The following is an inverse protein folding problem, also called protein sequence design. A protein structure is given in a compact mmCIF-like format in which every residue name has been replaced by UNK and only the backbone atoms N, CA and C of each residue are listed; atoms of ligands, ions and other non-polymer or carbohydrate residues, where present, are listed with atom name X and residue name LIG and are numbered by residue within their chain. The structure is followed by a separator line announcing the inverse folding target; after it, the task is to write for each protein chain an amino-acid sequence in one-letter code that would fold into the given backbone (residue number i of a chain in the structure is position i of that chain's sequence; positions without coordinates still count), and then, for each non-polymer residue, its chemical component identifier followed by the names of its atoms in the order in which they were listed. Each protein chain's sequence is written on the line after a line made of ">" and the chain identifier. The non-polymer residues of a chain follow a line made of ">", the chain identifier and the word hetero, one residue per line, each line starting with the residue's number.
data_IF_588419790935
#
_entry.id   IF_588419790935
#
_cell.length_a   1.000
_cell.length_b   1.000
_cell.length_c   1.000
_cell.angle_alpha   90.00
_cell.angle_beta   90.00
_cell.angle_gamma   90.00
#
_symmetry.space_group_name_H-M   'P 1'
#
loop_
_entity.id
_entity.type
_entity.pdbx_description
1 polymer ?
#
# COMPACT_ATOMS: atom_id res chain seq x y z
N UNK A 1 24.02 28.03 -9.79
CA UNK A 1 22.98 26.69 -9.64
C UNK A 1 21.64 26.13 -9.82
N UNK A 2 20.86 27.08 -9.24
CA UNK A 2 19.32 27.16 -9.17
C UNK A 2 18.68 27.54 -11.24
N UNK A 3 19.24 28.68 -11.43
CA UNK A 3 18.59 28.90 -12.94
C UNK A 3 19.36 27.14 -13.37
N UNK A 4 19.84 26.82 -13.74
CA UNK A 4 20.46 25.74 -14.21
C UNK A 4 19.70 24.00 -14.26
N UNK A 5 19.33 24.08 -13.02
CA UNK A 5 17.82 22.98 -12.40
C UNK A 5 16.75 23.26 -13.05
N UNK A 6 16.68 24.72 -13.13
CA UNK A 6 15.25 25.07 -13.71
C UNK A 6 14.97 25.12 -15.01
N UNK A 7 16.63 25.42 -16.17
CA UNK A 7 16.56 25.03 -17.29
C UNK A 7 16.63 23.68 -17.87
N UNK A 8 17.49 22.70 -16.96
CA UNK A 8 16.55 21.53 -17.03
C UNK A 8 15.90 20.95 -17.12
N UNK A 9 15.04 21.01 -16.13
CA UNK A 9 14.00 20.55 -15.58
C UNK A 9 12.91 20.76 -17.10
N UNK A 10 12.96 22.13 -17.29
CA UNK A 10 12.42 22.84 -18.63
C UNK A 10 12.41 22.42 -19.88
N UNK A 11 13.77 21.80 -19.80
CA UNK A 11 14.00 20.62 -21.32
C UNK A 11 13.86 19.48 -21.07
N UNK A 12 13.80 18.96 -19.83
CA UNK A 12 13.64 17.29 -19.75
C UNK A 12 11.24 17.37 -19.88
N UNK A 13 10.88 18.61 -19.47
CA UNK A 13 9.57 18.57 -19.62
C UNK A 13 9.12 18.44 -21.10
N UNK A 14 10.08 19.27 -22.12
CA UNK A 14 9.79 19.39 -23.80
C UNK A 14 9.93 18.08 -24.73
N UNK A 15 10.96 16.94 -23.96
CA UNK A 15 10.78 15.94 -24.26
C UNK A 15 9.75 14.69 -24.21
N UNK A 16 8.99 15.45 -23.05
CA UNK A 16 8.00 14.35 -22.99
C UNK A 16 6.37 14.45 -24.02
N UNK A 17 6.47 15.48 -24.73
CA UNK A 17 5.17 15.72 -25.58
C UNK A 17 4.72 14.59 -26.61
N UNK A 18 5.62 13.70 -26.66
CA UNK A 18 5.35 12.09 -27.21
C UNK A 18 5.13 11.42 -26.23
N UNK A 19 4.63 11.29 -25.47
CA UNK A 19 4.64 10.42 -24.18
C UNK A 19 3.29 9.61 -23.94
N UNK A 20 2.85 8.56 -24.34
CA UNK A 20 1.95 7.80 -24.19
C UNK A 20 1.42 8.00 -22.33
N UNK A 21 0.31 8.77 -21.98
CA UNK A 21 0.15 8.69 -20.79
C UNK A 21 -0.70 7.55 -20.26
N UNK A 22 -0.98 6.74 -19.58
CA UNK A 22 -2.09 5.90 -18.68
C UNK A 22 -2.45 6.39 -17.43
N UNK A 23 -4.12 6.30 -17.32
CA UNK A 23 -4.72 6.19 -15.97
C UNK A 23 -5.12 4.96 -15.56
N UNK A 24 -4.48 4.76 -14.32
CA UNK A 24 -5.32 3.58 -13.43
C UNK A 24 -5.40 3.97 -12.41
N UNK A 25 -7.25 3.15 -12.23
CA UNK A 25 -7.84 2.42 -10.93
C UNK A 25 -7.89 1.42 -10.75
N UNK A 26 -7.68 0.95 -9.67
CA UNK A 26 -7.98 -0.18 -9.36
C UNK A 26 -8.50 -0.34 -7.57
N UNK A 27 -9.04 -1.98 -7.26
CA UNK A 27 -9.11 -1.95 -6.02
C UNK A 27 -8.72 -3.67 -6.00
N UNK A 28 -8.12 -3.89 -4.47
CA UNK A 28 -8.00 -5.34 -4.51
C UNK A 28 -7.77 -5.93 -2.94
N UNK A 29 -6.92 -7.27 -2.87
CA UNK A 29 -6.84 -7.74 -1.89
C UNK A 29 -5.56 -7.84 -1.37
N UNK A 30 -5.02 -7.88 -0.32
CA UNK A 30 -4.03 -8.05 0.14
C UNK A 30 -3.65 -9.23 1.17
N UNK A 31 -3.11 -9.89 0.88
CA UNK A 31 -2.69 -11.32 2.09
C UNK A 31 -1.66 -10.54 2.77
N UNK A 32 -1.34 -9.78 4.10
CA UNK A 32 -0.78 -8.72 4.84
C UNK A 32 -0.15 -10.15 6.30
N UNK A 33 1.10 -10.01 6.31
CA UNK A 33 2.10 -10.50 7.77
C UNK A 33 2.60 -8.89 7.99
N UNK A 34 1.79 -8.55 9.22
CA UNK A 34 3.01 -8.13 10.42
C UNK A 34 2.90 -8.67 11.83
N UNK A 35 4.01 -9.06 11.92
CA UNK A 35 4.25 -9.99 13.12
C UNK A 35 4.33 -9.60 14.11
N UNK A 36 4.51 -8.18 14.37
CA UNK A 36 4.61 -7.64 15.76
C UNK A 36 3.51 -6.89 16.36
N UNK A 37 2.45 -6.37 15.26
CA UNK A 37 0.87 -6.43 15.44
C UNK A 37 0.03 -7.03 15.75
N UNK A 38 0.53 -8.44 14.88
CA UNK A 38 -0.01 -10.02 15.27
C UNK A 38 0.09 -10.29 16.53
N UNK A 39 0.89 -10.26 17.04
CA UNK A 39 1.67 -11.00 18.75
C UNK A 39 1.48 -9.62 19.59
N UNK A 40 1.30 -8.43 19.73
CA UNK A 40 0.27 -7.51 19.96
C UNK A 40 -1.09 -8.02 20.15
N UNK A 41 -1.78 -8.28 19.11
CA UNK A 41 -3.14 -8.44 19.32
C UNK A 41 -3.09 -9.63 19.77
N UNK A 42 -2.68 -11.03 19.97
CA UNK A 42 -2.96 -12.17 19.69
C UNK A 42 -2.27 -12.44 21.74
N UNK A 43 -0.97 -11.63 22.22
CA UNK A 43 -0.89 -11.55 23.66
C UNK A 43 -1.85 -10.38 24.57
N UNK A 44 -2.26 -9.74 24.08
CA UNK A 44 -3.31 -8.87 24.37
C UNK A 44 -4.45 -9.17 25.11
N UNK A 45 -4.43 -8.60 26.65
CA UNK A 45 -5.58 -8.96 27.36
C UNK A 45 -6.75 -9.02 26.84
N UNK A 46 -7.54 -8.79 25.67
CA UNK A 46 -8.32 -8.41 25.04
C UNK A 46 -8.64 -9.88 23.84
N UNK A 47 -7.35 -10.49 23.44
CA UNK A 47 -7.21 -11.69 22.54
C UNK A 47 -8.48 -13.14 23.25
N UNK A 48 -9.32 -13.26 22.67
CA UNK A 48 -9.88 -14.82 23.21
C UNK A 48 -8.72 -15.69 22.68
N UNK A 49 -8.56 -16.72 23.90
CA UNK A 49 -7.79 -17.60 23.46
C UNK A 49 -7.90 -18.76 21.86
N UNK A 50 -9.16 -18.26 21.89
CA UNK A 50 -9.76 -19.58 20.93
C UNK A 50 -9.73 -19.11 19.34
N UNK A 51 -9.29 -17.63 19.54
CA UNK A 51 -9.12 -17.11 18.01
C UNK A 51 -8.24 -15.96 18.11
N UNK A 52 -6.90 -16.37 17.77
CA UNK A 52 -6.03 -15.85 17.92
C UNK A 52 -5.54 -15.60 15.97
N UNK A 53 -5.16 -13.95 15.84
CA UNK A 53 -4.97 -13.23 14.56
C UNK A 53 -4.26 -14.00 13.61
N UNK A 54 -3.97 -15.02 12.56
CA UNK A 54 -3.31 -15.52 11.56
C UNK A 54 -2.09 -14.77 11.14
N UNK A 55 -1.33 -15.63 10.86
CA UNK A 55 0.48 -15.03 10.55
C UNK A 55 -0.06 -14.04 8.83
N UNK A 56 -0.95 -14.73 8.13
CA UNK A 56 -1.49 -13.71 7.35
C UNK A 56 -2.91 -13.18 7.45
N UNK A 57 -3.04 -11.96 6.95
CA UNK A 57 -4.15 -11.27 7.20
C UNK A 57 -4.99 -10.31 6.36
N UNK A 58 -6.27 -10.50 5.65
CA UNK A 58 -6.83 -9.96 4.88
C UNK A 58 -7.14 -8.53 4.90
N UNK A 59 -6.27 -7.74 4.16
CA UNK A 59 -6.64 -6.18 4.13
C UNK A 59 -7.20 -6.07 2.52
N UNK A 60 -7.83 -4.83 2.43
CA UNK A 60 -8.46 -3.74 1.55
C UNK A 60 -7.44 -3.39 0.77
N UNK A 61 -7.30 -3.20 -0.67
CA UNK A 61 -6.70 -1.74 -1.41
C UNK A 61 -7.75 -1.17 -2.18
N UNK A 62 -7.09 0.22 -2.21
CA UNK A 62 -6.94 1.34 -3.36
C UNK A 62 -6.53 1.62 -4.06
N UNK A 63 -6.30 1.62 -5.31
CA UNK A 63 -5.05 2.42 -6.02
C UNK A 63 -5.43 3.62 -7.15
N UNK A 64 -4.69 4.09 -7.52
CA UNK A 64 -4.95 5.01 -8.63
C UNK A 64 -3.39 5.34 -8.88
N UNK A 65 -3.02 5.08 -9.90
CA UNK A 65 -1.58 5.33 -10.96
C UNK A 65 -1.89 6.14 -11.88
N UNK A 66 -0.63 6.87 -12.19
CA UNK A 66 -0.28 7.49 -13.44
C UNK A 66 0.73 7.17 -14.00
N UNK A 67 1.20 6.58 -15.47
CA UNK A 67 1.98 5.95 -15.83
C UNK A 67 2.74 7.29 -17.32
N UNK A 68 3.52 7.55 -17.42
CA UNK A 68 4.21 7.79 -18.84
C UNK A 68 5.32 6.73 -19.46
N UNK A 69 5.38 6.78 -20.56
CA UNK A 69 5.68 5.83 -21.59
C UNK A 69 7.10 6.59 -22.19
N UNK A 70 8.02 6.55 -21.21
CA UNK A 70 9.83 6.68 -21.74
C UNK A 70 10.55 6.36 -22.24
N UNK A 71 9.68 5.01 -22.79
CA UNK A 71 10.55 4.48 -24.36
C UNK A 71 9.57 3.15 -24.34
N UNK A 72 9.93 2.60 -25.54
CA UNK A 72 9.18 1.83 -26.22
C UNK A 72 8.62 0.86 -25.56
N UNK A 73 9.62 -0.19 -24.25
CA UNK A 73 9.35 -0.84 -23.76
C UNK A 73 9.60 -0.18 -22.23
N UNK A 74 9.42 1.03 -22.03
CA UNK A 74 9.58 1.10 -20.87
C UNK A 74 8.81 2.55 -20.44
N UNK A 75 7.90 2.18 -19.22
CA UNK A 75 7.18 3.36 -18.11
C UNK A 75 7.39 3.55 -16.39
N UNK A 76 7.01 4.83 -16.56
CA UNK A 76 7.98 5.40 -15.37
C UNK A 76 6.67 5.96 -14.63
N UNK A 77 6.12 5.61 -13.22
CA UNK A 77 4.82 6.05 -13.12
C UNK A 77 4.66 6.67 -11.33
N UNK A 78 3.60 7.20 -11.33
CA UNK A 78 3.34 7.77 -9.72
C UNK A 78 1.92 6.62 -8.69
N UNK A 79 2.21 6.07 -8.28
CA UNK A 79 0.54 5.41 -7.68
C UNK A 79 0.55 5.77 -6.37
N UNK A 80 -0.51 6.00 -6.15
CA UNK A 80 -0.97 6.28 -4.70
C UNK A 80 -1.54 5.13 -4.31
N UNK A 81 -1.37 4.17 -3.38
CA UNK A 81 -2.40 3.07 -2.88
C UNK A 81 -2.89 3.57 -1.01
N UNK A 82 -4.05 3.07 -1.08
CA UNK A 82 -4.43 2.85 0.42
C UNK A 82 -4.66 1.58 0.70
N UNK A 83 -4.71 0.93 1.89
CA UNK A 83 -4.56 -0.07 2.25
C UNK A 83 -5.54 0.22 4.03
N UNK A 84 -6.56 -1.05 4.23
CA UNK A 84 -7.40 -1.13 5.08
C UNK A 84 -7.67 -2.30 5.92
N UNK A 85 -7.33 -2.41 6.91
CA UNK A 85 -7.38 -3.56 7.75
C UNK A 85 -8.23 -3.33 8.99
N UNK A 86 -9.31 -4.26 9.79
CA UNK A 86 -9.83 -3.69 11.30
C UNK A 86 -9.92 -5.51 11.39
N UNK A 87 -9.43 -5.11 13.15
CA UNK A 87 -9.75 -6.57 13.67
C UNK A 87 -10.57 -5.90 14.90
N UNK A 88 -11.88 -6.71 15.13
CA UNK A 88 -12.49 -6.67 15.95
C UNK A 88 -13.32 -7.82 17.01
N UNK A 89 -12.89 -7.57 18.28
CA UNK A 89 -13.04 -8.69 19.29
C UNK A 89 -14.28 -8.33 20.32
N UNK A 90 -14.89 -8.87 20.97
CA UNK A 90 -16.38 -8.30 21.74
C UNK A 90 -15.88 -9.02 23.09
N UNK A 91 -15.30 -8.68 24.11
CA UNK A 91 -14.57 -9.66 25.34
C UNK A 91 -15.85 -9.07 25.93
N UNK A 92 -16.47 -10.19 26.83
CA UNK A 92 -17.61 -9.82 28.56
C UNK A 92 -18.30 -8.86 28.05
N UNK A 93 -18.73 -8.72 26.34
CA UNK A 93 -19.92 -7.69 26.50
C UNK A 93 -19.27 -6.28 25.80
N UNK A 94 -18.05 -5.92 26.01
CA UNK A 94 -17.13 -5.03 25.56
C UNK A 94 -16.85 -5.17 24.40
N UNK A 95 -16.33 -4.11 23.33
CA UNK A 95 -15.94 -4.20 21.77
C UNK A 95 -14.16 -3.58 22.13
N UNK A 96 -13.69 -4.11 21.62
CA UNK A 96 -12.32 -3.86 21.04
C UNK A 96 -11.93 -3.78 19.58
N UNK A 97 -11.31 -2.22 19.38
CA UNK A 97 -11.21 -2.71 17.83
C UNK A 97 -10.18 -1.89 17.63
N UNK A 98 -9.26 -2.11 16.37
CA UNK A 98 -8.24 -1.90 16.22
C UNK A 98 -7.98 -2.13 14.55
N UNK A 99 -8.22 -0.63 14.59
CA UNK A 99 -7.92 -0.36 12.65
C UNK A 99 -6.30 0.27 12.24
N UNK A 100 -6.14 -0.76 11.13
CA UNK A 100 -4.86 -0.80 10.49
C UNK A 100 -4.71 -0.08 9.10
N UNK A 101 -4.06 1.02 8.77
CA UNK A 101 -4.49 2.16 7.63
C UNK A 101 -2.90 2.39 7.05
N UNK A 102 -2.70 2.54 5.94
CA UNK A 102 -1.24 2.54 5.31
C UNK A 102 -2.28 3.22 3.73
N UNK A 103 -1.41 4.78 3.92
CA UNK A 103 -1.26 5.68 2.58
C UNK A 103 0.10 5.66 2.12
N UNK A 104 0.41 5.00 0.41
CA UNK A 104 1.45 4.55 0.00
C UNK A 104 1.98 5.05 -1.26
N UNK A 105 1.96 6.57 -1.30
CA UNK A 105 3.04 6.50 -2.57
C UNK A 105 4.10 6.28 -3.10
N UNK A 106 3.93 5.69 -3.91
CA UNK A 106 5.23 4.92 -4.65
C UNK A 106 5.57 5.05 -6.22
N UNK A 107 6.79 5.33 -6.50
CA UNK A 107 7.28 5.50 -7.85
C UNK A 107 7.49 4.31 -8.25
N UNK A 108 7.06 3.72 -9.31
CA UNK A 108 7.09 2.83 -10.14
C UNK A 108 8.37 2.76 -11.50
N UNK A 109 8.04 1.64 -11.89
CA UNK A 109 8.83 1.58 -13.37
C UNK A 109 7.89 0.49 -13.53
N UNK A 110 8.38 0.55 -14.97
CA UNK A 110 8.13 -0.99 -15.69
C UNK A 110 8.45 -1.32 -16.96
N UNK A 111 9.19 -2.35 -17.26
CA UNK A 111 9.07 -3.42 -18.52
C UNK A 111 8.01 -3.46 -19.39
N UNK A 112 7.65 -3.09 -20.43
CA UNK A 112 6.23 -3.58 -20.95
C UNK A 112 6.37 -4.14 -22.15
N UNK A 113 5.66 -5.14 -22.34
CA UNK A 113 5.24 -6.07 -23.39
C UNK A 113 3.64 -6.01 -23.92
N UNK A 114 4.01 -5.36 -25.32
CA UNK A 114 2.55 -4.71 -25.75
C UNK A 114 2.36 -5.99 -26.57
N UNK A 115 1.22 -6.25 -27.23
CA UNK A 115 0.69 -7.37 -27.88
C UNK A 115 -0.55 -6.63 -28.73
N UNK A 116 -1.43 -7.48 -29.29
CA UNK A 116 -2.59 -6.77 -29.86
C UNK A 116 -3.80 -7.06 -29.28
N UNK A 117 -4.49 -5.74 -28.53
CA UNK A 117 -5.29 -5.53 -28.06
C UNK A 117 -5.20 -5.97 -26.30
N UNK A 118 -3.60 -6.48 -25.98
CA UNK A 118 -3.41 -6.59 -24.53
C UNK A 118 -1.88 -5.71 -24.43
N UNK A 119 -1.46 -5.85 -22.72
CA UNK A 119 -0.08 -5.89 -22.64
C UNK A 119 0.44 -6.27 -21.06
N UNK A 120 1.50 -6.83 -20.75
CA UNK A 120 2.62 -6.94 -19.63
C UNK A 120 3.09 -5.96 -19.51
N UNK A 121 3.22 -5.50 -18.10
CA UNK A 121 3.76 -4.88 -17.37
C UNK A 121 4.53 -5.35 -15.86
N UNK A 122 5.92 -5.74 -16.35
CA UNK A 122 6.35 -5.75 -15.10
C UNK A 122 7.72 -4.90 -14.32
N UNK A 123 7.63 -4.86 -13.32
CA UNK A 123 8.42 -3.84 -12.41
C UNK A 123 8.37 -4.12 -11.03
N UNK A 124 8.50 -2.79 -10.39
CA UNK A 124 8.50 -2.36 -9.08
C UNK A 124 8.84 -1.06 -8.78
N UNK A 125 8.65 -0.45 -7.74
CA UNK A 125 9.01 1.05 -7.11
C UNK A 125 9.29 0.93 -5.70
N UNK A 126 9.67 2.22 -5.46
CA UNK A 126 10.03 2.41 -3.80
C UNK A 126 9.09 3.63 -3.89
N UNK A 127 8.84 3.63 -2.32
CA UNK A 127 7.60 4.76 -1.89
C UNK A 127 7.87 4.85 -0.15
N UNK A 128 7.25 6.58 0.24
CA UNK A 128 6.91 6.30 1.33
C UNK A 128 5.78 5.26 1.86
N UNK A 129 5.64 5.45 3.16
CA UNK A 129 4.84 5.19 3.72
C UNK A 129 4.18 5.40 4.65
N UNK A 130 2.70 6.11 4.75
CA UNK A 130 1.94 6.71 6.25
C UNK A 130 1.14 5.54 6.84
N UNK A 131 1.84 4.98 7.71
CA UNK A 131 0.43 4.31 8.59
C UNK A 131 -0.11 5.06 9.68
N UNK A 132 -1.01 4.51 10.08
CA UNK A 132 -1.98 4.79 11.01
C UNK A 132 -3.04 3.53 11.41
N UNK A 133 -3.09 3.49 13.00
CA UNK A 133 -3.10 3.05 14.08
C UNK A 133 -4.17 3.13 15.14
N UNK A 134 -5.64 3.02 15.01
CA UNK A 134 -6.78 3.45 15.80
C UNK A 134 -6.76 1.86 16.56
N UNK A 135 -6.83 2.51 17.88
CA UNK A 135 -7.13 1.55 18.96
C UNK A 135 -8.44 1.80 19.40
N UNK A 136 -9.22 1.19 19.85
CA UNK A 136 -10.42 1.60 20.72
C UNK A 136 -10.28 0.25 21.78
N UNK A 137 -10.36 0.49 22.73
CA UNK A 137 -10.71 -0.27 23.75
C UNK A 137 -11.91 -0.92 24.21
N UNK A 138 -12.22 -1.82 24.86
CA UNK A 138 -13.96 -2.40 25.63
C UNK A 138 -14.01 -1.13 26.71
N UNK A 139 -14.97 -0.69 26.73
CA UNK A 139 -15.90 0.20 27.62
C UNK A 139 -15.50 1.61 27.34
N UNK A 140 -14.48 1.93 26.17
CA UNK A 140 -13.94 3.61 26.63
C UNK A 140 -14.82 4.01 25.11
N UNK A 141 -14.98 5.21 25.44
CA UNK A 141 -15.43 5.88 24.08
C UNK A 141 -14.20 6.75 23.23
N UNK A 142 -13.30 6.89 24.43
CA UNK A 142 -12.46 7.22 23.59
C UNK A 142 -11.27 6.77 22.72
N UNK A 143 -10.41 7.00 21.24
CA UNK A 143 -9.25 6.17 20.64
C UNK A 143 -8.07 6.45 21.02
N UNK A 144 -7.49 5.94 20.57
CA UNK A 144 -6.03 6.12 21.06
C UNK A 144 -5.47 6.04 19.65
N UNK A 145 -4.92 7.10 19.04
CA UNK A 145 -4.20 6.90 17.26
C UNK A 145 -2.71 7.09 17.39
N UNK A 146 -2.21 6.16 16.69
CA UNK A 146 -0.96 6.57 16.71
C UNK A 146 -0.17 6.18 15.23
N UNK A 147 0.79 7.04 14.61
CA UNK A 147 1.10 7.13 13.85
C UNK A 147 2.74 6.31 13.32
N UNK A 148 2.90 6.40 12.51
CA UNK A 148 4.64 6.07 11.83
C UNK A 148 4.87 6.25 10.61
N UNK A 149 5.82 7.06 10.07
CA UNK A 149 6.37 7.42 8.61
C UNK A 149 7.59 6.23 8.43
N UNK A 150 6.93 5.63 7.64
CA UNK A 150 8.56 4.60 6.80
C UNK A 150 8.80 4.48 5.31
N UNK A 151 8.61 3.21 4.58
CA UNK A 151 9.03 3.36 3.05
C UNK A 151 9.09 2.01 2.83
N UNK A 152 8.87 1.52 1.97
CA UNK A 152 8.22 0.32 1.06
C UNK A 152 9.01 0.06 -0.08
N UNK A 153 9.00 -1.34 -0.57
CA UNK A 153 9.15 -1.63 -1.80
C UNK A 153 8.32 -2.55 -2.30
N UNK A 154 8.27 -2.27 -3.95
CA UNK A 154 6.90 -2.55 -4.89
C UNK A 154 7.99 -3.70 -5.76
N UNK A 155 7.16 -5.25 -6.06
CA UNK A 155 7.26 -6.17 -7.00
C UNK A 155 6.12 -6.07 -7.64
N UNK A 156 5.78 -5.57 -8.90
CA UNK A 156 4.94 -5.99 -9.83
C UNK A 156 4.79 -6.81 -11.16
N UNK A 157 3.10 -7.59 -11.34
CA UNK A 157 3.29 -7.89 -12.16
C UNK A 157 1.49 -7.60 -12.67
N UNK A 158 1.21 -6.72 -14.06
CA UNK A 158 0.16 -6.34 -14.08
C UNK A 158 -0.23 -6.91 -15.61
N UNK A 159 -1.36 -7.13 -16.15
CA UNK A 159 -1.87 -8.08 -17.48
C UNK A 159 -2.99 -6.96 -17.93
N UNK A 160 -2.65 -5.72 -18.83
CA UNK A 160 -3.92 -5.08 -19.82
C UNK A 160 -4.77 -5.82 -20.27
N UNK A 161 -5.85 -5.81 -20.43
CA UNK A 161 -6.54 -6.22 -21.81
C UNK A 161 -7.84 -5.10 -22.59
N UNK A 162 -7.90 -5.02 -23.61
CA UNK A 162 -8.25 -4.08 -24.25
C UNK A 162 -9.75 -4.47 -24.10
N UNK A 163 -10.85 -3.38 -24.00
CA UNK A 163 -12.59 -3.13 -23.89
C UNK A 163 -12.51 -2.35 -24.67
N UNK A 164 -12.03 -1.67 -25.18
CA UNK A 164 -12.24 -0.65 -26.23
C UNK A 164 -10.71 0.01 -27.03
N UNK A 165 -11.20 1.03 -27.59
CA UNK A 165 -10.19 1.89 -28.36
C UNK A 165 -9.13 2.30 -27.75
N UNK A 166 -9.17 2.98 -26.04
CA UNK A 166 -8.63 3.63 -24.82
C UNK A 166 -8.99 3.11 -23.70
N UNK A 167 -9.79 1.97 -23.32
CA UNK A 167 -10.06 1.08 -21.95
C UNK A 167 -9.59 -0.27 -22.02
N UNK A 168 -8.95 -0.33 -21.38
CA UNK A 168 -8.76 -1.73 -20.52
C UNK A 168 -8.42 -2.13 -19.55
N UNK A 169 -9.62 -3.77 -19.14
CA UNK A 169 -9.45 -3.93 -18.01
C UNK A 169 -8.36 -4.46 -17.44
N UNK A 170 -7.99 -4.13 -16.29
CA UNK A 170 -6.65 -4.52 -15.58
C UNK A 170 -6.61 -5.70 -14.31
N UNK A 171 -5.50 -6.85 -13.94
CA UNK A 171 -5.41 -7.67 -13.21
C UNK A 171 -3.81 -7.25 -12.79
N UNK A 172 -3.78 -7.37 -11.59
CA UNK A 172 -2.41 -6.97 -10.87
C UNK A 172 -1.88 -8.00 -9.56
N UNK A 173 -0.76 -8.40 -9.95
CA UNK A 173 -0.12 -9.24 -8.78
C UNK A 173 0.72 -8.32 -8.27
N UNK A 174 0.66 -8.13 -7.11
CA UNK A 174 1.75 -7.64 -5.87
C UNK A 174 2.58 -8.13 -4.95
N UNK A 175 3.53 -8.04 -5.15
CA UNK A 175 4.32 -8.36 -3.92
C UNK A 175 5.26 -7.19 -3.28
N UNK A 176 4.46 -6.90 -1.85
CA UNK A 176 5.22 -5.38 -1.14
C UNK A 176 6.10 -5.77 0.34
N UNK A 177 7.09 -4.82 0.74
CA UNK A 177 7.63 -5.05 1.55
C UNK A 177 7.53 -3.78 2.38
N UNK A 178 6.92 -3.40 3.74
CA UNK A 178 7.13 -2.28 4.05
C UNK A 178 8.34 -2.05 5.63
N UNK A 179 8.66 -1.03 5.72
CA UNK A 179 9.52 -0.61 6.52
C UNK A 179 8.95 0.92 7.62
N UNK A 180 7.58 0.34 8.48
CA UNK A 180 6.72 1.16 8.33
C UNK A 180 7.35 1.52 9.84
N UNK A 181 8.26 0.82 10.94
CA UNK A 181 8.42 0.75 11.87
C UNK A 181 7.51 1.00 13.37
N UNK A 182 7.93 2.08 14.36
CA UNK A 182 6.86 1.62 15.68
C UNK A 182 5.99 2.91 15.53
N UNK A 183 4.83 2.88 15.73
CA UNK A 183 3.96 3.85 15.22
C UNK A 183 3.81 4.46 17.18
N UNK A 184 3.79 6.14 16.66
CA UNK A 184 3.50 6.62 18.03
C UNK A 184 2.24 7.77 18.39
N UNK A 185 1.70 7.63 19.48
CA UNK A 185 0.91 8.73 20.03
C UNK A 185 1.92 9.94 20.99
N UNK A 186 1.88 10.88 20.67
CA UNK A 186 2.28 12.01 20.88
C UNK A 186 4.20 11.70 21.92
N UNK A 187 4.36 11.14 20.72
CA UNK A 187 6.29 10.58 20.85
C UNK A 187 6.14 8.92 21.44
N UNK A 188 4.92 8.83 22.08
CA UNK A 188 5.36 7.52 23.01
C UNK A 188 5.11 6.38 21.93
N UNK A 189 5.41 5.13 21.80
CA UNK A 189 5.14 4.15 21.15
C UNK A 189 3.99 3.13 21.90
N UNK A 190 3.22 2.64 21.08
CA UNK A 190 2.46 1.21 21.53
C UNK A 190 3.90 0.35 21.96
N UNK A 191 3.22 -0.55 23.15
CA UNK A 191 4.40 -1.46 23.66
C UNK A 191 3.60 -2.78 23.96
N UNK A 192 3.88 -3.34 23.65
CA UNK A 192 3.42 -4.82 23.82
C UNK A 192 3.27 -5.16 25.21
N UNK A 193 2.40 -5.36 26.25
CA UNK A 193 2.23 -5.53 27.77
C UNK A 193 2.75 -6.52 28.37
N UNK A 194 3.81 -7.88 27.59
CA UNK A 194 3.94 -9.07 27.93
C UNK A 194 5.28 -8.85 27.39
N UNK A 195 5.59 -8.64 26.92
CA UNK A 195 7.33 -8.87 26.04
C UNK A 195 8.34 -6.85 26.22
N UNK A 196 7.39 -6.20 26.72
CA UNK A 196 8.05 -4.65 27.01
C UNK A 196 8.60 -4.05 25.88
N UNK A 197 8.33 -4.63 24.90
CA UNK A 197 9.27 -4.17 23.51
C UNK A 197 8.49 -3.11 22.88
N UNK A 198 8.52 -2.04 21.81
CA UNK A 198 7.30 -1.28 21.11
C UNK A 198 6.91 -2.33 20.01
N UNK A 199 5.93 -2.24 19.23
CA UNK A 199 5.21 -2.74 18.45
C UNK A 199 5.74 -2.05 16.91
N UNK A 200 6.08 -2.85 15.69
CA UNK A 200 6.39 -1.97 14.92
C UNK A 200 5.26 -2.62 14.12
N UNK A 201 5.27 -1.81 12.62
CA UNK A 201 4.05 -2.43 11.63
C UNK A 201 4.88 -2.67 10.43
N UNK A 202 5.95 -3.31 10.36
CA UNK A 202 6.84 -3.88 9.43
C UNK A 202 5.86 -4.99 9.55
N UNK A 203 5.86 -5.03 7.12
CA UNK A 203 5.09 -5.65 6.83
C UNK A 203 5.03 -6.58 5.52
N UNK A 204 5.10 -7.85 5.10
CA UNK A 204 5.30 -8.30 3.99
C UNK A 204 4.00 -8.37 3.49
N UNK A 205 3.91 -8.41 1.99
CA UNK A 205 2.21 -8.52 1.26
C UNK A 205 2.21 -8.99 0.03
N UNK A 206 1.44 -9.96 -0.06
CA UNK A 206 0.68 -10.60 -1.17
C UNK A 206 -0.62 -9.89 -1.39
N UNK A 207 -0.74 -9.10 -2.67
CA UNK A 207 -1.61 -8.55 -3.14
C UNK A 207 -2.03 -8.83 -5.00
N UNK A 208 -3.68 -8.86 -4.71
CA UNK A 208 -4.40 -9.27 -6.02
C UNK A 208 -5.37 -8.44 -6.25
N UNK A 209 -5.28 -7.63 -7.29
CA UNK A 209 -5.87 -6.29 -7.66
C UNK A 209 -6.86 -6.22 -9.04
N UNK A 210 -8.02 -5.66 -9.30
CA UNK A 210 -8.58 -5.75 -10.58
C UNK A 210 -8.55 -4.08 -10.86
N UNK A 211 -8.67 -3.59 -12.10
CA UNK A 211 -9.31 -2.40 -12.39
C UNK A 211 -9.32 -1.91 -14.08
N UNK A 212 -9.34 -0.33 -13.58
CA UNK A 212 -9.06 -0.05 -15.86
C UNK A 212 -7.94 0.56 -15.75
N UNK A 213 -7.76 0.84 -16.83
CA UNK A 213 -6.63 1.63 -17.20
C UNK A 213 -7.38 2.27 -18.67
N UNK A 214 -7.02 3.56 -18.62
CA UNK A 214 -7.23 4.22 -19.56
C UNK A 214 -5.84 4.70 -20.20
N UNK A 215 -5.77 5.12 -21.79
CA UNK A 215 -4.45 5.22 -22.39
C UNK A 215 -4.80 6.00 -23.32
N UNK A 216 -4.28 7.54 -22.79
CA UNK A 216 -4.94 8.73 -24.01
C UNK A 216 -3.37 8.81 -25.00
#
# INVERSE_FOLDING_TARGET
>A
MKKYVVLLIFICINQMVFSQISLRGGMGINFISTPSLRDYLNFSQFAPPDNQVATFNTAINFSGEVDLRAAKNYEVGVELTYLYNSFTYSPNGGRYELTYSVLMPTIVNYYVIDGQGYNFKFGGGLGIRFASLNETLPFSSNSNNYSSVGFGFLLRALGNTALGSNVYANVTGDLRYDLNGSPKNNGNPIQNTVSGSSVNLNSLSIGLSLGITYIF
#
